data_IF_949769353149
#
_entry.id   IF_949769353149
#
_cell.length_a   1.000
_cell.length_b   1.000
_cell.length_c   1.000
_cell.angle_alpha   90.00
_cell.angle_beta   90.00
_cell.angle_gamma   90.00
#
_symmetry.space_group_name_H-M   'P 1'
#
loop_
_entity.id
_entity.type
_entity.pdbx_description
1 polymer ?
#
# COMPACT_ATOMS: atom_id res chain seq x y z
N UNK A 1 8.40 -19.07 3.75
CA UNK A 1 9.52 -18.29 4.14
C UNK A 1 10.77 -18.49 4.50
N UNK A 2 11.87 -18.42 4.33
CA UNK A 2 13.58 -18.25 4.89
C UNK A 2 13.27 -18.12 6.23
N UNK A 3 12.60 -18.82 7.09
CA UNK A 3 13.09 -18.35 8.50
C UNK A 3 13.92 -18.85 9.41
N UNK A 4 15.27 -18.77 10.13
CA UNK A 4 16.01 -18.75 11.10
C UNK A 4 15.82 -18.91 12.23
N UNK A 5 15.63 -20.37 13.32
CA UNK A 5 15.66 -20.46 14.34
C UNK A 5 16.95 -20.05 15.11
N UNK A 6 16.89 -19.30 15.80
CA UNK A 6 17.80 -18.79 16.83
C UNK A 6 17.54 -18.46 18.26
N UNK A 7 18.38 -19.43 18.54
CA UNK A 7 18.36 -19.63 20.42
C UNK A 7 19.12 -18.85 21.35
N UNK A 8 18.65 -17.59 22.07
CA UNK A 8 18.68 -16.82 22.95
C UNK A 8 19.81 -17.07 23.98
N UNK A 9 20.07 -16.39 24.93
CA UNK A 9 20.96 -16.96 25.32
C UNK A 9 20.73 -17.45 26.98
N UNK A 10 19.38 -17.39 27.21
CA UNK A 10 17.78 -17.52 27.71
C UNK A 10 17.74 -18.99 27.39
N UNK A 11 17.85 -19.70 26.69
CA UNK A 11 17.38 -21.03 26.07
C UNK A 11 15.79 -20.62 25.34
N UNK A 12 15.33 -19.53 25.27
CA UNK A 12 14.16 -19.45 24.37
C UNK A 12 14.47 -19.64 22.48
N UNK A 13 13.63 -19.89 22.17
CA UNK A 13 13.40 -20.09 20.26
C UNK A 13 12.58 -18.83 19.84
N UNK A 14 13.63 -18.15 19.51
CA UNK A 14 13.22 -16.95 18.62
C UNK A 14 13.30 -17.37 16.71
N UNK A 15 12.50 -16.77 16.41
CA UNK A 15 12.26 -16.49 14.91
C UNK A 15 12.45 -15.49 14.34
N UNK A 16 13.79 -15.41 13.56
CA UNK A 16 14.27 -14.21 12.52
C UNK A 16 13.64 -14.53 11.42
N UNK A 17 12.66 -13.82 10.55
CA UNK A 17 12.42 -13.55 9.70
C UNK A 17 12.40 -12.11 8.84
N UNK A 18 12.38 -11.71 7.93
CA UNK A 18 12.55 -10.69 6.96
C UNK A 18 11.25 -9.48 7.47
N UNK A 19 11.74 -8.36 7.36
CA UNK A 19 10.84 -7.18 8.09
C UNK A 19 9.64 -7.07 7.58
N UNK A 20 8.39 -6.38 8.03
CA UNK A 20 7.25 -6.18 7.77
C UNK A 20 7.83 -4.80 6.36
N UNK A 21 6.61 -5.48 5.29
CA UNK A 21 6.73 -4.15 4.50
C UNK A 21 4.66 -3.59 4.18
N UNK A 22 4.99 -2.44 4.09
CA UNK A 22 3.46 -1.60 3.38
C UNK A 22 4.03 -0.88 2.24
N UNK A 23 3.39 -1.64 1.11
CA UNK A 23 3.74 -1.22 -0.18
C UNK A 23 2.90 -0.06 -0.44
N UNK A 24 1.65 0.41 0.23
CA UNK A 24 0.75 1.66 -0.15
C UNK A 24 0.14 2.29 1.32
N UNK A 25 1.05 3.19 1.77
CA UNK A 25 0.54 4.33 2.43
C UNK A 25 0.42 5.72 2.49
N UNK A 26 -0.35 6.57 2.47
CA UNK A 26 -0.36 8.07 2.07
C UNK A 26 0.40 8.68 3.57
N UNK A 27 1.81 8.36 3.45
CA UNK A 27 2.58 8.98 4.61
C UNK A 27 2.35 10.57 4.69
N UNK A 28 2.11 11.35 3.95
CA UNK A 28 1.81 12.33 3.83
C UNK A 28 0.60 13.14 4.37
N UNK A 29 -0.82 12.50 4.36
CA UNK A 29 -1.61 12.38 4.79
C UNK A 29 -1.83 12.24 6.26
N UNK A 30 -2.44 12.75 6.83
CA UNK A 30 -2.29 12.98 8.78
C UNK A 30 -4.01 12.96 8.76
N UNK A 31 -5.03 13.15 7.99
CA UNK A 31 -6.21 13.28 8.72
C UNK A 31 -7.32 12.13 7.41
N UNK A 32 -7.91 11.67 7.78
CA UNK A 32 -9.40 11.27 6.80
C UNK A 32 -9.62 11.90 5.80
N UNK A 33 -10.17 13.74 6.68
CA UNK A 33 -10.66 14.47 5.80
C UNK A 33 -9.35 15.45 5.29
N UNK A 34 -9.13 15.72 4.24
CA UNK A 34 -8.26 16.49 3.93
C UNK A 34 -8.14 18.23 3.98
N UNK A 35 -9.41 18.44 4.15
CA UNK A 35 -9.81 19.92 4.77
C UNK A 35 -9.38 20.20 6.43
N UNK A 36 -9.45 18.88 7.32
CA UNK A 36 -8.32 18.90 8.55
C UNK A 36 -7.35 18.68 8.82
N UNK A 37 -6.46 18.31 7.97
CA UNK A 37 -5.18 18.40 7.34
C UNK A 37 -4.48 19.82 7.01
N UNK A 38 -5.56 20.59 6.30
CA UNK A 38 -4.99 22.36 5.84
C UNK A 38 -5.47 22.79 6.86
N UNK A 39 -6.10 22.57 8.01
CA UNK A 39 -6.54 23.61 9.30
C UNK A 39 -5.15 23.48 10.09
N UNK A 40 -4.37 22.58 9.76
CA UNK A 40 -2.80 21.92 11.18
C UNK A 40 -2.11 22.95 10.22
N UNK A 41 -0.92 23.24 11.70
CA UNK A 41 -0.01 24.00 11.02
C UNK A 41 1.40 22.66 10.23
N UNK A 42 2.10 22.87 9.72
CA UNK A 42 3.30 22.51 9.07
C UNK A 42 3.51 21.69 10.54
N UNK A 43 4.22 22.37 11.27
CA UNK A 43 4.77 21.55 12.70
C UNK A 43 4.48 20.93 13.12
N UNK A 44 2.50 20.67 13.32
CA UNK A 44 1.91 19.37 13.62
C UNK A 44 2.09 18.25 12.71
N UNK A 45 1.62 19.23 11.54
CA UNK A 45 1.94 17.24 10.17
C UNK A 45 2.82 16.91 10.15
N UNK A 46 4.03 17.61 10.01
CA UNK A 46 5.48 17.07 10.08
C UNK A 46 5.90 16.16 11.84
N UNK A 47 5.24 16.30 12.42
CA UNK A 47 5.22 15.67 13.74
C UNK A 47 4.44 14.11 13.43
N UNK A 48 3.35 14.52 13.26
CA UNK A 48 2.60 13.38 12.86
C UNK A 48 3.25 12.47 11.85
N UNK A 49 3.49 12.29 11.11
CA UNK A 49 4.44 11.60 9.68
C UNK A 49 5.67 11.28 10.46
N UNK A 50 6.38 12.27 10.94
CA UNK A 50 7.73 11.50 12.15
C UNK A 50 7.12 10.40 13.02
N UNK A 51 6.32 10.59 14.00
CA UNK A 51 5.61 9.76 14.73
C UNK A 51 5.16 8.50 14.44
N UNK A 52 4.42 8.52 13.05
CA UNK A 52 3.66 7.06 12.40
C UNK A 52 5.06 6.63 11.80
N UNK A 53 6.07 7.01 11.02
CA UNK A 53 7.43 6.19 10.42
C UNK A 53 8.20 5.93 11.53
N UNK A 54 8.08 6.27 12.48
CA UNK A 54 8.88 5.62 13.62
C UNK A 54 8.16 4.45 14.42
N UNK A 55 7.21 4.41 14.68
CA UNK A 55 5.90 3.44 15.31
C UNK A 55 5.90 2.26 14.42
N UNK A 56 6.15 3.03 12.99
CA UNK A 56 6.29 1.64 11.92
C UNK A 56 7.40 0.56 12.12
N UNK A 57 7.98 1.35 11.76
CA UNK A 57 9.50 1.04 12.09
C UNK A 57 10.34 0.35 13.90
N UNK A 58 9.03 1.14 15.14
CA UNK A 58 9.32 -0.27 15.92
C UNK A 58 7.74 -1.32 15.72
N UNK A 59 6.91 -0.84 15.40
CA UNK A 59 6.53 -2.37 14.79
C UNK A 59 7.31 -3.50 13.90
N UNK A 60 8.37 -3.39 13.64
CA UNK A 60 9.22 -4.34 12.38
C UNK A 60 8.96 -3.78 11.12
N UNK A 61 8.04 -3.36 10.59
CA UNK A 61 8.63 -2.68 9.15
C UNK A 61 9.54 -1.99 9.07
N UNK A 62 10.23 -1.97 7.60
CA UNK A 62 11.26 -2.04 6.96
C UNK A 62 11.50 -1.57 6.10
N UNK A 63 10.70 -1.37 5.29
CA UNK A 63 9.91 -1.06 4.20
C UNK A 63 8.63 -0.41 4.15
N UNK A 64 8.58 0.93 3.88
CA UNK A 64 6.79 1.49 3.47
C UNK A 64 7.16 2.12 1.60
N UNK A 65 6.15 2.21 0.64
CA UNK A 65 6.20 2.85 0.00
C UNK A 65 4.97 4.10 -0.04
N UNK A 66 5.16 4.95 -0.17
CA UNK A 66 4.34 6.39 -0.08
C UNK A 66 3.44 6.50 -1.50
N UNK A 67 2.45 6.14 -1.06
CA UNK A 67 1.66 6.24 -2.82
C UNK A 67 0.84 7.46 -2.95
N UNK A 68 1.45 8.57 -2.34
CA UNK A 68 1.46 10.13 -2.46
C UNK A 68 1.05 11.01 -1.27
N UNK A 69 1.87 11.62 -1.37
CA UNK A 69 1.39 12.86 -0.11
C UNK A 69 2.79 13.52 -0.04
N UNK A 70 3.75 12.67 0.85
CA UNK A 70 5.26 12.75 0.79
C UNK A 70 5.96 14.14 0.37
N UNK A 71 5.54 13.98 -0.94
CA UNK A 71 6.20 14.57 -1.71
C UNK A 71 5.96 16.22 -1.72
N UNK A 72 4.77 16.57 -0.85
CA UNK A 72 4.59 17.71 -0.79
C UNK A 72 5.12 18.59 0.55
N UNK A 73 5.82 17.49 1.56
CA UNK A 73 6.02 17.40 2.56
C UNK A 73 7.40 17.76 2.67
N UNK A 74 7.89 18.80 3.27
CA UNK A 74 9.85 18.69 3.87
C UNK A 74 10.39 17.48 4.29
N UNK A 75 11.01 17.35 3.51
CA UNK A 75 11.72 15.64 3.21
C UNK A 75 12.49 15.40 4.60
N UNK A 76 13.19 16.97 5.27
CA UNK A 76 14.24 16.81 6.05
C UNK A 76 13.87 16.29 7.77
N UNK A 77 12.43 16.71 7.69
CA UNK A 77 12.09 16.77 8.88
C UNK A 77 11.92 14.88 9.31
N UNK A 78 11.38 14.30 8.43
CA UNK A 78 11.30 12.75 8.42
C UNK A 78 12.04 11.75 7.91
N UNK A 79 13.32 12.26 7.10
CA UNK A 79 14.45 11.28 6.34
C UNK A 79 14.98 11.05 7.36
N UNK A 80 15.57 12.11 8.17
CA UNK A 80 16.52 11.54 9.10
C UNK A 80 15.92 10.76 10.70
N UNK A 81 14.80 10.72 11.23
CA UNK A 81 14.29 9.54 11.50
C UNK A 81 13.49 8.50 11.10
N UNK A 82 13.66 7.80 9.67
CA UNK A 82 13.94 7.12 9.26
C UNK A 82 15.03 5.96 9.00
N UNK A 83 16.48 6.92 8.72
CA UNK A 83 17.36 6.11 8.89
C UNK A 83 18.05 5.97 10.04
N UNK A 84 17.72 6.55 11.07
CA UNK A 84 18.02 6.13 12.63
C UNK A 84 17.43 5.01 13.41
N UNK A 85 15.97 4.47 12.34
CA UNK A 85 15.27 3.72 12.57
C UNK A 85 15.43 1.99 12.14
N UNK A 86 16.09 2.40 10.72
CA UNK A 86 16.24 1.36 10.23
C UNK A 86 14.81 1.18 9.01
N UNK A 87 14.39 2.04 8.43
CA UNK A 87 13.04 1.97 7.95
C UNK A 87 13.31 2.75 6.48
N UNK A 88 13.23 2.26 5.26
CA UNK A 88 13.18 2.76 4.19
C UNK A 88 11.69 3.42 3.71
N UNK A 89 11.98 4.37 3.13
CA UNK A 89 10.85 4.97 2.67
C UNK A 89 10.83 4.97 0.74
N UNK A 90 10.04 4.61 0.38
CA UNK A 90 10.14 4.10 -1.53
C UNK A 90 8.77 5.41 -1.61
N UNK A 91 9.91 6.86 -2.29
CA UNK A 91 8.71 7.80 -2.71
C UNK A 91 8.56 8.11 -3.76
N UNK A 92 7.38 8.17 -3.93
CA UNK A 92 6.43 8.43 -4.67
C UNK A 92 6.83 10.39 -5.43
N UNK A 93 6.79 10.12 -6.54
CA UNK A 93 7.16 11.91 -7.07
C UNK A 93 6.13 12.65 -7.52
N UNK A 94 4.89 12.31 -7.31
CA UNK A 94 3.75 12.53 -7.66
C UNK A 94 2.43 12.39 -7.83
N UNK A 95 1.69 12.70 -7.27
CA UNK A 95 -0.30 12.01 -7.87
C UNK A 95 -0.44 12.60 -8.81
N UNK A 96 -0.83 11.90 -9.66
CA UNK A 96 -1.58 12.31 -11.30
C UNK A 96 -3.32 11.88 -11.43
N UNK A 97 -3.83 13.07 -11.46
CA UNK A 97 -5.61 12.71 -11.21
C UNK A 97 -5.80 13.23 -12.79
N UNK A 98 -7.33 13.78 -13.34
CA UNK A 98 -7.48 13.95 -14.54
C UNK A 98 -7.94 15.86 -15.02
N UNK A 99 -6.95 16.52 -13.42
CA UNK A 99 -6.88 17.78 -13.36
C UNK A 99 -5.56 18.26 -13.87
N UNK A 100 -4.30 17.50 -13.33
CA UNK A 100 -3.51 17.82 -13.46
C UNK A 100 -2.67 16.91 -14.81
N UNK A 101 -3.53 15.63 -14.85
CA UNK A 101 -2.54 14.99 -16.01
C UNK A 101 -1.80 15.94 -17.25
N UNK A 102 -2.76 17.25 -18.01
CA UNK A 102 -2.13 17.85 -18.91
C UNK A 102 -1.93 18.86 -18.80
N UNK A 103 -1.53 19.07 -17.27
CA UNK A 103 -0.37 20.07 -16.98
C UNK A 103 1.36 19.83 -17.27
N UNK A 104 1.25 20.24 -18.60
CA UNK A 104 3.11 20.35 -18.99
C UNK A 104 4.35 20.16 -17.73
N UNK A 105 3.91 21.51 -16.79
CA UNK A 105 5.08 21.93 -15.71
C UNK A 105 4.74 21.07 -14.90
N UNK A 106 3.33 21.00 -14.26
CA UNK A 106 3.28 19.72 -13.08
C UNK A 106 4.21 18.53 -13.75
N UNK A 107 3.60 18.06 -14.58
CA UNK A 107 4.19 16.61 -15.62
C UNK A 107 6.04 16.64 -15.36
N UNK A 108 6.20 17.43 -16.04
CA UNK A 108 8.04 17.66 -15.95
C UNK A 108 8.48 18.00 -15.03
N UNK A 109 7.85 18.31 -13.76
CA UNK A 109 8.54 18.53 -12.31
C UNK A 109 8.27 16.79 -11.79
N UNK A 110 7.03 15.90 -12.06
CA UNK A 110 6.80 15.10 -11.37
C UNK A 110 8.50 13.96 -12.23
N UNK A 111 8.24 14.20 -13.66
CA UNK A 111 9.77 12.92 -14.52
C UNK A 111 11.04 13.75 -14.10
N UNK A 112 11.26 14.33 -13.17
CA UNK A 112 12.51 15.63 -12.94
C UNK A 112 13.24 15.41 -11.39
N UNK A 113 12.19 14.82 -10.69
CA UNK A 113 12.27 14.33 -9.12
C UNK A 113 13.04 12.78 -8.91
N UNK A 114 13.91 12.94 -7.99
CA UNK A 114 14.28 11.53 -7.96
C UNK A 114 14.26 9.94 -7.14
N UNK A 115 12.59 10.50 -6.97
CA UNK A 115 11.56 9.32 -6.45
C UNK A 115 11.73 8.44 -7.68
N UNK A 116 10.65 6.91 -7.28
CA UNK A 116 11.50 5.88 -8.43
C UNK A 116 9.87 6.05 -8.72
N UNK A 117 8.89 6.27 -8.26
CA UNK A 117 7.10 5.85 -8.36
C UNK A 117 6.61 7.01 -8.41
N UNK A 118 5.65 6.94 -9.51
CA UNK A 118 4.59 7.91 -9.40
C UNK A 118 3.26 7.12 -9.53
N UNK A 119 2.11 7.90 -8.86
CA UNK A 119 0.81 7.52 -8.62
C UNK A 119 -0.37 7.73 -10.05
N UNK A 120 -1.06 7.14 -10.32
CA UNK A 120 -2.39 7.59 -11.36
C UNK A 120 -3.31 6.99 -10.82
N UNK A 121 -4.53 8.02 -10.69
CA UNK A 121 -5.85 8.06 -10.13
C UNK A 121 -6.71 7.52 -11.08
N UNK A 122 -6.83 6.50 -11.64
CA UNK A 122 -7.44 6.11 -13.14
C UNK A 122 -9.02 5.94 -12.65
N UNK A 123 -9.31 5.91 -11.60
CA UNK A 123 -11.14 5.33 -11.28
C UNK A 123 -11.28 6.65 -10.26
N UNK A 124 -12.41 6.59 -9.65
CA UNK A 124 -12.68 7.06 -8.35
C UNK A 124 -12.16 6.31 -7.27
N UNK A 125 -12.45 5.94 -5.93
CA UNK A 125 -12.78 5.79 -5.04
C UNK A 125 -13.83 5.40 -3.78
N UNK A 126 -13.62 4.83 -2.65
CA UNK A 126 -14.59 4.80 -2.05
C UNK A 126 -16.05 6.47 -1.37
N UNK A 127 -15.02 7.44 -1.39
CA UNK A 127 -15.53 8.58 -1.49
C UNK A 127 -15.90 9.01 -2.61
N UNK A 128 -16.40 7.98 -3.79
CA UNK A 128 -16.77 8.71 -5.27
C UNK A 128 -18.26 8.55 -4.84
N UNK A 129 -19.28 8.91 -5.46
CA UNK A 129 -20.60 8.04 -6.05
C UNK A 129 -20.21 6.95 -6.52
N UNK A 130 -21.31 5.91 -5.98
CA UNK A 130 -21.04 4.07 -6.55
C UNK A 130 -21.03 4.01 -8.19
N UNK A 131 -21.97 5.00 -8.75
CA UNK A 131 -21.88 4.67 -9.92
C UNK A 131 -20.20 5.34 -11.08
N UNK A 132 -20.02 6.13 -10.04
CA UNK A 132 -18.94 6.43 -10.56
C UNK A 132 -17.22 6.06 -10.27
N UNK A 133 -17.65 4.78 -9.16
CA UNK A 133 -16.37 4.43 -9.29
C UNK A 133 -15.44 3.48 -9.78
N UNK A 134 -16.03 3.13 -10.81
CA UNK A 134 -15.87 2.37 -12.33
C UNK A 134 -15.34 3.21 -13.79
N UNK A 135 -15.53 4.15 -13.75
CA UNK A 135 -15.58 5.13 -14.52
C UNK A 135 -14.02 6.02 -14.57
N UNK A 136 -13.99 5.78 -15.94
CA UNK A 136 -12.32 6.03 -16.18
C UNK A 136 -12.43 8.15 -15.54
N UNK A 137 -11.44 8.19 -14.93
CA UNK A 137 -11.02 9.36 -14.39
C UNK A 137 -10.72 10.53 -15.90
N UNK A 138 -9.61 10.30 -16.72
CA UNK A 138 -9.45 10.33 -17.72
C UNK A 138 -9.49 9.34 -19.27
N UNK A 139 -8.72 10.36 -20.10
CA UNK A 139 -9.08 9.60 -21.56
C UNK A 139 -7.99 8.40 -21.92
N UNK A 140 -8.58 7.32 -22.56
CA UNK A 140 -7.69 6.28 -22.75
C UNK A 140 -6.11 6.55 -23.33
N UNK A 141 -5.93 7.61 -24.46
CA UNK A 141 -4.85 8.50 -24.62
C UNK A 141 -4.20 8.94 -24.29
N UNK A 142 -5.04 9.62 -23.12
CA UNK A 142 -4.00 10.62 -22.07
C UNK A 142 -3.34 9.39 -20.52
N UNK A 143 -3.69 8.15 -20.55
CA UNK A 143 -3.05 7.40 -20.00
C UNK A 143 -2.63 6.68 -20.35
N UNK A 144 -2.55 6.56 -21.84
CA UNK A 144 -1.35 5.24 -21.98
C UNK A 144 -0.68 6.37 -22.17
N UNK A 145 -0.39 7.96 -22.67
CA UNK A 145 0.56 8.49 -22.89
C UNK A 145 1.56 9.08 -21.31
N UNK A 146 0.47 8.89 -20.50
CA UNK A 146 0.85 9.45 -19.10
C UNK A 146 2.13 8.16 -18.86
N UNK A 147 2.11 6.95 -19.16
CA UNK A 147 2.46 5.52 -18.85
C UNK A 147 3.60 5.65 -19.34
N UNK A 148 3.71 5.69 -21.07
CA UNK A 148 4.63 5.81 -21.38
C UNK A 148 5.70 6.69 -21.66
N UNK A 149 5.59 8.15 -21.13
CA UNK A 149 5.80 9.16 -20.32
C UNK A 149 6.93 8.94 -19.36
N UNK A 150 6.24 8.14 -18.43
CA UNK A 150 7.41 8.03 -17.22
C UNK A 150 7.74 6.82 -17.38
N UNK A 151 7.85 6.03 -17.89
CA UNK A 151 8.73 4.82 -18.07
C UNK A 151 9.84 5.37 -18.80
N UNK A 152 9.42 5.92 -20.03
CA UNK A 152 10.47 6.90 -20.75
C UNK A 152 11.28 7.75 -19.91
N UNK A 153 10.93 8.02 -18.51
CA UNK A 153 11.73 9.01 -17.88
C UNK A 153 12.27 8.07 -16.45
N UNK A 154 12.46 7.08 -16.83
CA UNK A 154 13.02 5.87 -15.68
C UNK A 154 11.83 5.48 -14.24
N UNK A 155 10.90 5.81 -14.59
CA UNK A 155 9.60 5.62 -13.60
C UNK A 155 9.37 4.32 -13.50
N UNK A 156 8.05 4.09 -12.13
CA UNK A 156 7.67 3.28 -12.02
C UNK A 156 6.13 3.48 -12.04
N UNK A 157 5.44 3.01 -12.55
CA UNK A 157 3.84 3.49 -12.52
C UNK A 157 3.03 2.83 -11.77
N UNK A 158 2.22 3.11 -10.41
CA UNK A 158 1.40 2.50 -9.66
C UNK A 158 -0.01 3.08 -9.74
N UNK A 159 -1.23 2.50 -10.21
CA UNK A 159 -2.41 3.33 -10.32
C UNK A 159 -3.48 2.37 -9.06
N UNK A 160 -4.07 3.61 -9.07
CA UNK A 160 -5.39 3.45 -8.24
C UNK A 160 -6.54 2.92 -9.47
N UNK A 161 -6.85 1.71 -9.40
CA UNK A 161 -8.04 1.70 -10.04
C UNK A 161 -9.37 0.40 -9.22
N UNK A 162 -10.49 0.90 -9.38
CA UNK A 162 -11.20 -0.04 -8.43
C UNK A 162 -11.55 -1.13 -9.60
N UNK A 163 -11.30 -1.04 -10.91
CA UNK A 163 -11.81 -2.09 -11.84
C UNK A 163 -12.07 -1.38 -13.18
N UNK A 164 -13.21 -2.29 -14.10
CA UNK A 164 -13.71 -2.06 -15.39
C UNK A 164 -12.92 -1.78 -16.43
N UNK A 165 -12.45 -0.82 -17.39
CA UNK A 165 -11.89 -0.18 -18.80
C UNK A 165 -10.60 0.08 -17.66
N UNK A 166 -10.61 0.72 -16.95
CA UNK A 166 -9.46 1.51 -16.89
C UNK A 166 -8.00 0.41 -15.94
N UNK A 167 -8.97 -0.74 -15.93
CA UNK A 167 -8.22 -1.79 -15.38
C UNK A 167 -7.27 -2.83 -16.80
N UNK A 168 -8.37 -2.84 -17.50
CA UNK A 168 -7.91 -3.34 -18.78
C UNK A 168 -6.57 -2.42 -19.37
N UNK A 169 -6.65 -1.06 -19.78
CA UNK A 169 -5.72 -0.02 -19.72
C UNK A 169 -4.61 -0.20 -18.91
N UNK A 170 -4.84 -0.64 -17.96
CA UNK A 170 -3.28 -1.07 -16.87
C UNK A 170 -2.30 -1.70 -17.32
N UNK A 171 -3.47 -2.95 -17.48
CA UNK A 171 -2.63 -4.54 -18.17
C UNK A 171 -2.02 -4.33 -19.65
N UNK A 172 -2.57 -3.24 -20.29
CA UNK A 172 -2.73 -3.24 -21.78
C UNK A 172 -1.40 -1.88 -21.98
N UNK A 173 -1.19 -0.71 -21.20
CA UNK A 173 -0.13 -0.28 -21.08
C UNK A 173 1.18 -0.58 -20.21
N UNK A 174 1.27 -2.31 -19.21
CA UNK A 174 2.28 -2.65 -18.78
C UNK A 174 2.45 -1.65 -17.34
N UNK A 175 1.38 -1.29 -16.63
CA UNK A 175 1.69 -0.73 -15.31
C UNK A 175 2.20 -1.17 -14.75
N UNK A 176 3.44 -0.77 -14.09
CA UNK A 176 4.12 -1.48 -12.96
C UNK A 176 3.52 -2.56 -11.46
N UNK A 177 2.50 -1.43 -10.97
CA UNK A 177 1.58 -2.32 -9.94
C UNK A 177 -0.07 -1.13 -10.10
N UNK A 178 -0.58 -2.76 -9.98
CA UNK A 178 -2.22 -2.02 -9.65
C UNK A 178 -2.65 -1.94 -8.43
N UNK A 179 -2.92 -1.17 -7.78
CA UNK A 179 -3.83 -0.61 -6.78
C UNK A 179 -5.23 -1.05 -6.15
N UNK A 180 -5.79 -1.27 -5.37
CA UNK A 180 -7.02 -2.08 -5.25
C UNK A 180 -7.39 -3.13 -5.85
N UNK A 181 -7.60 -2.83 -7.04
CA UNK A 181 -8.29 -3.80 -7.99
C UNK A 181 -10.00 -4.24 -7.63
N UNK A 182 -10.58 -3.90 -6.90
CA UNK A 182 -11.47 -4.29 -5.94
C UNK A 182 -13.21 -5.11 -7.06
N UNK A 183 -13.29 -4.98 -8.24
CA UNK A 183 -13.82 -5.58 -9.03
C UNK A 183 -13.15 -6.02 -9.99
N UNK A 184 -11.91 -6.82 -10.05
CA UNK A 184 -11.01 -7.53 -11.07
C UNK A 184 -11.70 -8.89 -11.29
N UNK A 185 -11.69 -8.79 -12.49
CA UNK A 185 -12.60 -10.42 -13.08
C UNK A 185 -11.34 -11.28 -13.32
N UNK A 186 -11.56 -12.68 -13.33
CA UNK A 186 -11.01 -13.28 -13.78
C UNK A 186 -9.96 -13.39 -15.20
N UNK A 187 -10.30 -12.64 -15.81
CA UNK A 187 -9.33 -12.70 -16.72
C UNK A 187 -8.29 -11.82 -16.88
N UNK A 188 -8.52 -10.52 -15.75
CA UNK A 188 -7.69 -9.46 -15.94
C UNK A 188 -6.75 -10.01 -14.85
N UNK A 189 -6.98 -10.83 -13.67
CA UNK A 189 -6.24 -11.89 -13.26
C UNK A 189 -5.06 -12.34 -13.44
N UNK A 190 -5.93 -13.36 -14.76
CA UNK A 190 -4.42 -14.19 -15.97
C UNK A 190 -3.80 -13.10 -16.42
N UNK A 191 -4.21 -11.81 -17.04
CA UNK A 191 -3.31 -10.98 -17.51
C UNK A 191 -2.41 -10.35 -16.85
N UNK A 192 -2.99 -10.06 -15.20
CA UNK A 192 -1.67 -9.39 -14.98
C UNK A 192 -0.77 -9.94 -14.14
N UNK A 193 -1.02 -11.91 -14.17
CA UNK A 193 -0.33 -12.99 -13.25
C UNK A 193 0.71 -12.76 -15.14
N UNK A 194 0.31 -12.82 -16.23
CA UNK A 194 1.18 -13.51 -17.56
C UNK A 194 2.02 -12.20 -18.14
N UNK A 195 1.84 -10.66 -17.53
CA UNK A 195 2.40 -10.06 -17.17
C UNK A 195 3.32 -9.73 -16.10
N UNK A 196 3.54 -10.19 -15.05
CA UNK A 196 4.01 -9.73 -14.07
C UNK A 196 3.71 -8.63 -12.88
N UNK A 197 2.43 -7.80 -13.31
CA UNK A 197 2.30 -6.75 -12.86
C UNK A 197 2.28 -6.96 -10.79
N UNK A 198 2.46 -6.45 -10.16
CA UNK A 198 2.12 -6.07 -8.69
C UNK A 198 0.81 -5.88 -8.65
N UNK A 199 -0.10 -6.43 -7.83
CA UNK A 199 -0.98 -6.54 -7.33
C UNK A 199 -1.12 -5.83 -6.08
N UNK A 200 -1.62 -4.86 -5.22
CA UNK A 200 -1.62 -4.01 -3.57
C UNK A 200 -2.77 -4.44 -3.84
N UNK A 201 -3.68 -5.44 -3.11
CA UNK A 201 -5.03 -5.21 -2.79
C UNK A 201 -5.52 -3.85 -1.96
N UNK A 202 -4.83 -4.04 -0.80
CA UNK A 202 -5.47 -2.61 0.29
C UNK A 202 -6.78 -3.60 1.22
N UNK A 203 -6.82 -4.84 1.37
CA UNK A 203 -7.81 -5.10 2.02
C UNK A 203 -8.47 -4.74 3.08
N UNK A 204 -7.30 -4.57 4.29
CA UNK A 204 -8.01 -4.03 5.31
C UNK A 204 -8.37 -2.67 5.17
N UNK A 205 -8.42 -1.72 4.75
CA UNK A 205 -9.11 -0.23 4.73
C UNK A 205 -10.17 -0.63 4.73
N UNK A 206 -10.81 -1.41 3.20
CA UNK A 206 -11.93 -1.43 3.26
C UNK A 206 -13.08 -2.13 4.14
N UNK A 207 -12.02 -3.58 4.64
CA UNK A 207 -12.59 -4.06 5.90
C UNK A 207 -13.31 -3.12 6.75
N UNK A 208 -12.30 -2.47 7.55
CA UNK A 208 -11.87 -1.58 8.02
C UNK A 208 -13.55 -0.53 8.32
N UNK A 209 -13.38 0.11 6.62
CA UNK A 209 -14.58 0.73 6.31
C UNK A 209 -16.19 0.30 6.62
N UNK A 210 -15.62 -0.95 6.32
CA UNK A 210 -17.10 -2.08 5.93
C UNK A 210 -18.07 -1.98 7.51
N UNK A 211 -16.95 -1.94 8.64
CA UNK A 211 -17.37 -2.68 10.11
C UNK A 211 -18.57 -2.09 10.25
N UNK A 212 -19.64 -2.66 11.10
CA UNK A 212 -20.65 -1.70 11.62
C UNK A 212 -20.29 -1.04 13.25
N UNK A 213 -19.33 -1.34 13.51
CA UNK A 213 -18.60 -1.22 14.65
C UNK A 213 -18.03 0.57 14.51
N UNK A 214 -17.71 0.86 13.35
CA UNK A 214 -17.05 2.42 12.52
C UNK A 214 -15.50 2.54 13.24
N UNK A 215 -14.92 1.35 13.35
CA UNK A 215 -13.58 1.48 14.17
C UNK A 215 -12.14 3.04 13.67
N UNK A 216 -13.09 3.98 12.91
CA UNK A 216 -12.02 4.44 11.73
C UNK A 216 -13.17 6.24 12.09
N UNK A 217 -13.76 6.15 13.03
CA UNK A 217 -15.33 6.73 13.10
C UNK A 217 -14.99 7.63 11.68
N UNK A 218 -15.56 7.43 11.19
CA UNK A 218 -15.81 7.85 9.69
C UNK A 218 -17.15 8.37 9.39
N UNK A 219 -17.63 9.26 8.06
CA UNK A 219 -18.88 9.29 8.12
C UNK A 219 -19.77 7.79 7.57
N UNK A 220 -20.64 7.49 7.67
CA UNK A 220 -21.55 6.54 7.46
C UNK A 220 -21.94 6.05 5.99
N UNK A 221 -21.66 7.01 4.85
CA UNK A 221 -21.48 6.83 3.54
C UNK A 221 -20.48 5.72 2.90
N UNK A 222 -19.06 6.04 3.69
CA UNK A 222 -17.68 5.08 3.64
C UNK A 222 -18.37 4.02 3.53
N UNK A 223 -18.96 3.47 4.76
CA UNK A 223 -19.34 2.36 5.41
C UNK A 223 -20.37 1.87 4.46
N UNK A 224 -21.62 2.17 3.45
CA UNK A 224 -21.97 1.79 2.93
C UNK A 224 -21.66 1.48 1.07
N UNK A 225 -20.18 2.54 0.71
CA UNK A 225 -19.84 1.96 -0.34
C UNK A 225 -18.82 0.87 -0.19
N UNK A 226 -18.14 0.83 1.15
CA UNK A 226 -17.00 0.12 1.43
C UNK A 226 -17.75 -1.88 1.51
N UNK A 227 -19.27 -2.30 2.12
CA UNK A 227 -19.95 -2.90 2.14
C UNK A 227 -19.68 -3.82 0.94
N UNK A 228 -20.02 -3.33 -0.33
CA UNK A 228 -20.31 -4.03 -1.29
C UNK A 228 -18.96 -4.41 -2.34
N UNK A 229 -17.98 -2.98 -1.88
CA UNK A 229 -16.86 -3.26 -2.71
C UNK A 229 -16.23 -4.59 -1.75
N UNK A 230 -16.25 -4.89 -0.15
CA UNK A 230 -15.50 -5.83 0.70
C UNK A 230 -15.73 -7.37 -0.17
N UNK A 231 -17.00 -7.16 -0.74
CA UNK A 231 -18.02 -8.56 -1.36
C UNK A 231 -16.92 -8.99 -2.60
N UNK A 232 -17.00 -7.79 -3.87
CA UNK A 232 -16.21 -7.95 -5.12
C UNK A 232 -14.82 -8.10 -4.91
N UNK A 233 -13.99 -7.53 -3.69
CA UNK A 233 -12.81 -7.14 -3.46
C UNK A 233 -11.93 -9.05 -2.87
N UNK A 234 -12.68 -9.60 -2.29
CA UNK A 234 -12.45 -11.28 -2.00
C UNK A 234 -13.00 -11.92 -3.31
N UNK A 235 -13.78 -11.75 -4.32
CA UNK A 235 -13.81 -12.20 -5.04
C UNK A 235 -12.61 -12.41 -6.13
N UNK A 236 -12.24 -10.58 -6.04
CA UNK A 236 -11.05 -10.62 -7.35
C UNK A 236 -9.84 -11.02 -6.58
N UNK A 237 -9.48 -11.45 -5.53
CA UNK A 237 -8.65 -11.28 -4.75
C UNK A 237 -8.12 -13.22 -4.82
N UNK A 238 -9.33 -13.93 -4.72
CA UNK A 238 -9.83 -15.15 -5.01
C UNK A 238 -9.23 -15.85 -6.46
N UNK A 239 -9.83 -14.37 -7.48
CA UNK A 239 -8.98 -14.78 -8.85
C UNK A 239 -7.56 -14.67 -9.23
N UNK A 240 -6.91 -13.47 -8.07
CA UNK A 240 -5.51 -13.41 -7.95
C UNK A 240 -4.63 -14.83 -7.55
N UNK A 241 -5.39 -15.50 -6.45
CA UNK A 241 -4.46 -16.11 -5.81
C UNK A 241 -4.65 -17.71 -7.02
N UNK A 242 -5.93 -17.87 -7.51
CA UNK A 242 -6.39 -18.68 -8.70
C UNK A 242 -5.21 -18.70 -9.63
N UNK A 243 -4.63 -17.50 -10.34
CA UNK A 243 -4.09 -17.39 -11.34
C UNK A 243 -2.96 -17.04 -11.31
N UNK A 244 -2.43 -16.96 -9.96
CA UNK A 244 -1.18 -17.53 -9.04
C UNK A 244 -0.49 -15.65 -9.75
N UNK A 245 -0.94 -14.51 -9.28
CA UNK A 245 -0.82 -13.43 -9.71
C UNK A 245 0.18 -12.91 -8.07
N UNK A 246 1.14 -12.03 -8.75
CA UNK A 246 2.75 -11.54 -7.84
C UNK A 246 1.47 -10.58 -6.69
N UNK A 247 1.46 -10.61 -5.60
CA UNK A 247 1.35 -9.50 -4.98
C UNK A 247 1.88 -9.26 -3.40
N UNK A 248 1.32 -8.07 -2.67
CA UNK A 248 2.30 -7.76 -1.58
C UNK A 248 1.25 -6.73 -0.45
N UNK A 249 1.71 -6.53 0.54
CA UNK A 249 1.04 -6.14 1.26
C UNK A 249 0.55 -4.41 1.41
N UNK A 250 0.21 -3.85 1.57
CA UNK A 250 -0.53 -2.48 1.63
C UNK A 250 -1.52 -1.64 2.11
N UNK A 251 -1.70 -1.03 3.63
CA UNK A 251 -2.76 -0.74 4.06
C UNK A 251 -3.63 0.46 3.22
N UNK A 252 -3.36 1.40 2.49
CA UNK A 252 -3.82 2.66 2.00
C UNK A 252 -4.26 3.15 3.12
N UNK A 253 -3.68 3.25 4.51
CA UNK A 253 -3.79 4.14 5.71
C UNK A 253 -2.70 5.47 5.20
N UNK A 254 -2.99 6.36 6.32
CA UNK A 254 -2.46 7.85 6.84
C UNK A 254 -1.94 7.58 7.54
N UNK A 255 -0.75 8.60 7.62
CA UNK A 255 -0.27 8.98 9.50
C UNK A 255 -1.25 9.54 10.39
N UNK A 256 -2.34 8.78 10.41
CA UNK A 256 -3.40 9.09 11.64
C UNK A 256 -2.67 8.09 12.88
N UNK A 257 -3.05 8.40 13.95
CA UNK A 257 -2.94 7.06 15.18
C UNK A 257 -4.07 6.45 15.11
N UNK A 258 -5.39 6.52 14.60
CA UNK A 258 -6.46 5.95 14.63
C UNK A 258 -5.83 4.58 13.69
N UNK A 259 -5.19 4.53 12.53
CA UNK A 259 -4.95 4.03 10.93
C UNK A 259 -4.00 2.80 11.87
N UNK A 260 -3.44 3.40 12.59
CA UNK A 260 -1.77 3.09 12.90
C UNK A 260 -2.26 2.06 14.11
N UNK A 261 -3.12 1.94 14.80
CA UNK A 261 -3.56 1.06 15.30
C UNK A 261 -4.02 -0.59 14.49
N UNK A 262 -4.14 -0.60 13.22
CA UNK A 262 -4.66 -1.50 12.60
C UNK A 262 -3.70 -1.75 11.43
N UNK A 263 -2.24 -1.74 11.50
CA UNK A 263 -1.00 -1.81 10.70
C UNK A 263 -0.69 -3.30 10.11
N UNK A 264 -0.92 -4.06 11.12
CA UNK A 264 -1.37 -5.46 10.81
C UNK A 264 -2.19 -6.32 9.95
N UNK A 265 -3.33 -5.34 10.20
CA UNK A 265 -4.76 -5.99 9.73
C UNK A 265 -4.46 -6.87 8.34
N UNK A 266 -3.80 -5.66 7.14
CA UNK A 266 -3.57 -6.02 5.99
C UNK A 266 -2.99 -7.83 5.69
N UNK A 267 -2.43 -8.30 6.06
CA UNK A 267 -1.64 -9.63 6.21
C UNK A 267 -3.08 -10.75 6.90
N UNK A 268 -3.97 -9.87 7.31
CA UNK A 268 -5.00 -11.37 8.05
C UNK A 268 -6.33 -10.81 7.22
N UNK A 269 -6.93 -9.68 6.68
CA UNK A 269 -7.67 -9.28 5.83
C UNK A 269 -7.28 -10.05 4.42
N UNK A 270 -5.94 -10.54 3.80
CA UNK A 270 -5.54 -10.58 2.80
C UNK A 270 -5.50 -12.26 2.91
N UNK A 271 -5.78 -13.22 4.52
CA UNK A 271 -6.59 -14.48 5.02
C UNK A 271 -7.56 -14.72 4.44
N UNK A 272 -8.30 -13.86 5.43
CA UNK A 272 -10.16 -13.79 5.07
C UNK A 272 -10.51 -13.59 3.94
N UNK A 273 -9.56 -13.27 3.00
CA UNK A 273 -10.31 -13.54 1.52
C UNK A 273 -9.52 -14.23 0.68
N UNK A 274 -9.54 -15.50 1.28
CA UNK A 274 -8.68 -16.55 1.19
C UNK A 274 -6.98 -16.97 0.31
N UNK A 275 -6.65 -15.81 0.71
CA UNK A 275 -4.86 -15.83 0.39
C UNK A 275 -4.12 -17.01 1.07
N UNK A 276 -3.21 -18.14 0.83
CA UNK A 276 -2.70 -19.20 1.93
C UNK A 276 -1.81 -18.21 2.76
N UNK A 277 -1.77 -18.86 4.27
CA UNK A 277 -1.36 -18.04 5.25
C UNK A 277 0.23 -17.91 4.87
N UNK A 278 0.79 -18.69 3.99
CA UNK A 278 2.42 -19.10 3.55
C UNK A 278 2.49 -17.30 2.90
N UNK A 279 1.49 -17.58 1.47
CA UNK A 279 1.44 -16.59 0.48
C UNK A 279 1.25 -15.28 1.20
N UNK A 280 0.13 -15.04 1.93
CA UNK A 280 0.01 -13.92 2.75
C UNK A 280 1.73 -13.09 3.97
N UNK A 281 2.08 -13.90 4.44
CA UNK A 281 3.07 -13.63 5.08
C UNK A 281 4.43 -13.26 4.29
N UNK A 282 4.36 -14.26 3.04
CA UNK A 282 5.61 -13.83 2.50
C UNK A 282 5.39 -12.40 1.55
N UNK A 283 3.91 -12.17 1.00
CA UNK A 283 3.45 -10.75 0.57
C UNK A 283 3.63 -9.40 2.04
N UNK A 284 3.52 -9.59 3.19
CA UNK A 284 3.67 -8.92 4.24
C UNK A 284 5.47 -9.12 4.82
N UNK A 285 6.14 -9.68 4.41
CA UNK A 285 7.43 -9.64 4.25
C UNK A 285 8.30 -9.41 3.33
N UNK A 286 7.16 -8.54 2.31
CA UNK A 286 8.11 -8.44 1.32
C UNK A 286 9.13 -9.38 0.57
N UNK A 287 8.89 -10.47 0.43
CA UNK A 287 9.21 -11.83 -0.34
C UNK A 287 9.07 -11.25 -1.85
N UNK A 288 7.88 -10.74 -2.20
CA UNK A 288 6.87 -10.55 -3.66
C UNK A 288 7.51 -9.23 -4.77
N UNK A 289 8.14 -8.55 -4.05
CA UNK A 289 8.84 -7.14 -4.50
C UNK A 289 10.32 -7.57 -4.54
N UNK A 290 10.78 -6.59 -5.77
CA UNK A 290 12.03 -6.40 -6.05
C UNK A 290 12.78 -5.50 -5.71
N UNK A 291 14.21 -5.20 -5.87
CA UNK A 291 14.99 -4.58 -5.94
C UNK A 291 14.99 -3.22 -6.98
N UNK A 292 14.16 -3.54 -8.15
CA UNK A 292 13.63 -2.73 -9.24
C UNK A 292 12.59 -1.70 -8.47
N UNK A 293 11.83 -2.19 -7.72
CA UNK A 293 10.65 -1.68 -7.08
C UNK A 293 10.84 -0.73 -6.06
N UNK A 294 12.17 -1.03 -5.24
CA UNK A 294 12.17 -0.63 -3.90
C UNK A 294 13.62 -0.10 -3.84
N UNK A 295 14.37 0.42 -4.80
CA UNK A 295 15.67 1.21 -5.03
C UNK A 295 16.32 0.65 -3.66
N UNK A 296 15.81 -0.43 -2.73
CA UNK A 296 16.79 -0.41 -1.75
C UNK A 296 17.07 -2.20 -1.76
N UNK A 297 18.09 -2.54 -0.40
CA UNK A 297 18.06 -4.02 0.18
C UNK A 297 17.22 -4.63 1.29
N UNK A 298 16.78 -5.44 0.89
CA UNK A 298 15.59 -5.62 1.51
C UNK A 298 15.96 -6.96 2.65
N UNK A 299 16.89 -6.98 3.16
CA UNK A 299 17.86 -7.33 4.28
C UNK A 299 17.55 -7.23 5.61
N UNK A 300 17.05 -6.21 6.22
CA UNK A 300 16.65 -5.97 7.18
C UNK A 300 15.43 -6.92 7.89
N UNK A 301 16.02 -7.41 9.09
CA UNK A 301 15.54 -9.08 9.75
C UNK A 301 14.88 -8.33 11.07
N UNK A 302 13.78 -9.05 11.50
CA UNK A 302 12.98 -8.76 13.02
C UNK A 302 13.11 -10.16 13.44
N UNK A 303 12.62 -9.95 14.72
CA UNK A 303 12.84 -11.47 15.49
C UNK A 303 10.88 -11.97 16.24
N UNK A 304 10.45 -12.66 16.45
CA UNK A 304 9.38 -12.94 17.01
C UNK A 304 9.69 -14.56 17.87
N UNK A 305 8.98 -14.13 18.76
CA UNK A 305 8.85 -15.45 19.94
C UNK A 305 8.11 -16.15 19.72
N UNK A 306 7.45 -16.31 18.63
CA UNK A 306 6.38 -17.57 18.36
C UNK A 306 6.41 -17.40 16.42
N UNK A 307 6.63 -19.09 16.34
CA UNK A 307 6.62 -18.69 14.47
C UNK A 307 4.84 -17.96 13.76
N UNK A 308 5.86 -17.33 12.55
CA UNK A 308 4.68 -16.55 12.22
C UNK A 308 3.28 -17.64 11.47
N UNK A 309 3.89 -19.21 11.38
CA UNK A 309 2.06 -19.47 11.57
C UNK A 309 1.64 -19.82 12.22
N UNK A 310 1.81 -19.65 13.31
CA UNK A 310 0.86 -19.48 14.68
C UNK A 310 0.61 -18.52 15.26
N UNK A 311 0.27 -17.53 14.40
CA UNK A 311 0.03 -16.36 14.73
C UNK A 311 -1.16 -16.09 14.05
N UNK A 312 -2.36 -15.77 14.50
CA UNK A 312 -3.69 -15.61 13.68
C UNK A 312 -4.41 -14.74 14.24
N UNK A 313 -3.91 -13.19 14.86
CA UNK A 313 -4.66 -12.33 14.82
C UNK A 313 -3.49 -10.85 14.60
N UNK A 314 -3.38 -10.22 14.56
CA UNK A 314 -3.01 -8.69 15.03
C UNK A 314 -2.56 -8.12 16.44
N UNK A 315 -3.41 -8.70 17.52
CA UNK A 315 -2.98 -8.59 18.62
C UNK A 315 -1.56 -9.70 19.08
N UNK A 316 -2.08 -11.17 18.52
CA UNK A 316 -0.79 -11.77 18.74
C UNK A 316 0.43 -11.82 17.93
N UNK A 317 0.38 -10.77 16.74
CA UNK A 317 1.53 -10.69 16.42
C UNK A 317 2.36 -9.68 17.14
N UNK A 318 1.30 -8.49 17.21
CA UNK A 318 2.08 -7.20 18.44
C UNK A 318 2.46 -7.91 19.63
N UNK A 319 2.14 -8.97 19.67
CA UNK A 319 2.28 -9.73 21.81
C UNK A 319 4.10 -10.48 20.78
N UNK A 320 4.04 -11.27 19.95
CA UNK A 320 4.86 -11.93 18.96
C UNK A 320 6.26 -10.95 18.78
N UNK A 321 6.31 -9.91 18.51
CA UNK A 321 7.38 -9.52 18.08
C UNK A 321 8.26 -9.03 19.26
N UNK A 322 9.47 -9.53 19.15
CA UNK A 322 10.54 -9.09 20.35
C UNK A 322 11.24 -8.00 20.50
N UNK A 323 11.14 -6.80 21.07
CA UNK A 323 11.89 -5.68 21.01
C UNK A 323 13.23 -6.18 21.15
N UNK A 324 13.49 -5.24 20.56
CA UNK A 324 15.61 -4.91 20.55
C UNK A 324 16.15 -5.06 22.11
#
# INVERSE_FOLDING_TARGET
>A
MNDSKVLTGIGQIQYEIPGFVDFHLHAGWTDFDHDDQEKRSILDVEGRIKRCLNELAAMGFRIVRDAGGLECIKADAWKQSTKENALSVVECSGMVNSENAKDSAFQNCIKKRNSLWVKIFATGGVGAPPEKVLIPTMKKETFFKLVQDYHAAGKLVMVHTWGGDSLDWCIEAGVDSVEHGIYMNQRQAYELSSKNILYVPTAAIYQLLADNDNPLQVASFFAEHARPAVIAHQKAVEYCVKEGVRMTCGTDFYSDPKLLAHEYEEVFALQRYGVPKETAWAAFCGQTITKKETGACLHSTIRLNRHPYEINSPEELKAAICRP
#
